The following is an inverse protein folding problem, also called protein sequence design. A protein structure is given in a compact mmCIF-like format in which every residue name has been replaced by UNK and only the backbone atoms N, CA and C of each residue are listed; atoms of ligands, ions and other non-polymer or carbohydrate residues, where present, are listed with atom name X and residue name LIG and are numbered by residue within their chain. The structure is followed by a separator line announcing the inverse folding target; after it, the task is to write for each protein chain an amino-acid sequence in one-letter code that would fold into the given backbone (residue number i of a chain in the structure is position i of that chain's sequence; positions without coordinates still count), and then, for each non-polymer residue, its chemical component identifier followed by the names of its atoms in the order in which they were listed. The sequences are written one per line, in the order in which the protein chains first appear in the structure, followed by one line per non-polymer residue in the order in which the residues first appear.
data_IF_598525945594
#
_entry.id   IF_598525945594
#
_cell.length_a   1.000
_cell.length_b   1.000
_cell.length_c   1.000
_cell.angle_alpha   90.00
_cell.angle_beta   90.00
_cell.angle_gamma   90.00
#
_symmetry.space_group_name_H-M   'P 1'
#
loop_
_entity.id
_entity.type
_entity.pdbx_description
1 polymer ?
#
# COMPACT_ATOMS: atom_id res chain seq x y z
N UNK A 1 3.21 -0.26 10.56
CA UNK A 1 2.80 -0.74 8.94
C UNK A 1 3.59 -1.89 8.29
N UNK A 2 2.06 -2.10 7.82
CA UNK A 2 2.22 -3.79 6.95
C UNK A 2 1.81 -3.11 5.19
N UNK A 3 2.80 -3.47 4.50
CA UNK A 3 3.12 -3.34 3.21
C UNK A 3 2.14 -4.40 2.86
N UNK A 4 0.98 -4.26 1.82
CA UNK A 4 0.29 -5.14 1.25
C UNK A 4 0.15 -5.54 -0.40
N UNK A 5 0.35 -6.41 -0.38
CA UNK A 5 -0.02 -6.34 -2.23
C UNK A 5 -0.87 -7.73 -2.64
N UNK A 6 -2.10 -7.07 -2.90
CA UNK A 6 -3.51 -7.68 -3.46
C UNK A 6 -3.27 -8.00 -4.86
N UNK A 7 -3.33 -9.49 -5.18
CA UNK A 7 -3.13 -9.59 -6.76
C UNK A 7 -5.07 -10.58 -6.65
N UNK A 8 -5.72 -10.62 -7.91
CA UNK A 8 -6.61 -11.61 -8.11
C UNK A 8 -5.75 -12.77 -8.86
N UNK A 9 -5.53 -13.92 -7.91
CA UNK A 9 -5.14 -14.74 -8.94
C UNK A 9 -5.59 -16.11 -9.57
N UNK A 10 -6.11 -15.96 -9.47
CA UNK A 10 -7.48 -17.38 -10.56
C UNK A 10 -8.98 -16.69 -10.38
N UNK A 11 -9.36 -17.42 -11.93
CA UNK A 11 -11.06 -17.25 -11.24
C UNK A 11 -11.19 -18.81 -12.22
N UNK A 12 -11.84 -19.55 -11.50
CA UNK A 12 -12.38 -21.39 -12.27
C UNK A 12 -14.08 -21.28 -12.43
N UNK A 13 -13.97 -21.68 -13.20
CA UNK A 13 -15.69 -21.42 -13.88
C UNK A 13 -16.21 -23.23 -13.58
N UNK A 14 -16.97 -23.70 -13.22
CA UNK A 14 -17.64 -24.22 -12.55
C UNK A 14 -19.33 -25.18 -13.26
N UNK A 15 -19.65 -24.12 -14.07
CA UNK A 15 -20.86 -23.80 -14.27
C UNK A 15 -21.34 -25.00 -15.78
N UNK A 16 -22.51 -25.63 -15.00
CA UNK A 16 -23.04 -26.70 -15.85
C UNK A 16 -23.87 -26.81 -17.13
N UNK A 17 -24.48 -25.02 -17.41
CA UNK A 17 -25.02 -24.42 -18.70
C UNK A 17 -24.32 -24.80 -19.79
N UNK A 18 -22.71 -23.83 -19.45
CA UNK A 18 -22.23 -23.06 -20.33
C UNK A 18 -21.11 -24.56 -21.18
N UNK A 19 -21.57 -25.40 -21.43
CA UNK A 19 -20.73 -26.79 -23.20
C UNK A 19 -21.22 -25.93 -24.31
N UNK A 20 -21.64 -25.14 -24.28
CA UNK A 20 -22.05 -24.70 -25.72
C UNK A 20 -21.75 -23.40 -26.10
N UNK A 21 -20.76 -21.90 -24.85
CA UNK A 21 -19.75 -21.28 -25.76
C UNK A 21 -19.63 -20.81 -24.19
N UNK A 22 -17.99 -19.56 -25.01
CA UNK A 22 -17.40 -19.48 -23.27
C UNK A 22 -18.05 -18.10 -22.96
N UNK A 23 -18.69 -18.23 -21.50
CA UNK A 23 -19.61 -17.40 -20.88
C UNK A 23 -18.29 -15.98 -20.42
N UNK A 24 -19.42 -14.78 -20.23
CA UNK A 24 -18.01 -13.47 -20.17
C UNK A 24 -18.52 -12.71 -18.63
N UNK A 25 -17.31 -13.25 -18.17
CA UNK A 25 -17.20 -12.42 -16.48
C UNK A 25 -16.45 -11.52 -16.88
N UNK A 26 -17.29 -10.30 -15.88
CA UNK A 26 -17.03 -9.20 -15.74
C UNK A 26 -16.60 -9.28 -14.08
N UNK A 27 -15.82 -8.85 -13.36
CA UNK A 27 -15.20 -8.53 -12.13
C UNK A 27 -14.70 -7.16 -11.76
N UNK A 28 -15.60 -6.66 -10.68
CA UNK A 28 -15.06 -5.08 -10.33
C UNK A 28 -14.94 -5.40 -8.59
N UNK A 29 -14.49 -4.14 -8.12
CA UNK A 29 -14.71 -3.90 -6.62
C UNK A 29 -13.88 -2.99 -6.05
N UNK A 30 -13.24 -3.14 -4.74
CA UNK A 30 -12.82 -2.06 -4.25
C UNK A 30 -11.51 -2.72 -3.11
N UNK A 31 -10.16 -2.35 -2.87
CA UNK A 31 -9.55 -2.63 -1.85
C UNK A 31 -9.46 -1.50 -0.42
N UNK A 32 -9.27 -1.92 0.33
CA UNK A 32 -9.10 -0.96 1.54
C UNK A 32 -8.71 -1.22 3.14
N UNK A 33 -7.59 -0.18 3.48
CA UNK A 33 -6.84 -0.59 4.72
C UNK A 33 -6.62 0.73 5.31
N UNK A 34 -6.76 0.95 6.53
CA UNK A 34 -6.88 1.85 6.97
C UNK A 34 -7.04 3.21 5.84
N UNK A 35 -6.86 4.28 5.77
CA UNK A 35 -7.95 5.50 5.40
C UNK A 35 -7.23 5.03 3.81
N UNK A 36 -6.55 4.52 3.33
CA UNK A 36 -6.14 3.90 1.72
C UNK A 36 -7.31 2.83 1.20
N UNK A 37 -7.50 3.19 -0.13
CA UNK A 37 -8.62 2.54 -0.90
C UNK A 37 -8.17 2.73 -2.10
N UNK A 38 -8.80 1.67 -3.22
CA UNK A 38 -8.17 1.83 -4.55
C UNK A 38 -9.58 0.67 -4.85
N UNK A 39 -10.21 1.77 -5.96
CA UNK A 39 -11.10 0.97 -6.98
C UNK A 39 -10.58 0.13 -8.06
N UNK A 40 -11.43 -1.29 -8.43
CA UNK A 40 -10.78 -1.70 -9.89
C UNK A 40 -11.73 -2.15 -10.72
N UNK A 41 -11.75 -2.31 -11.30
CA UNK A 41 -12.57 -3.37 -12.83
C UNK A 41 -11.34 -3.98 -13.60
N UNK A 42 -11.56 -5.52 -14.02
CA UNK A 42 -11.18 -6.26 -14.69
C UNK A 42 -11.43 -6.27 -16.00
N UNK A 43 -10.35 -6.51 -17.17
CA UNK A 43 -10.88 -7.00 -18.40
C UNK A 43 -12.12 -8.11 -18.58
N UNK A 44 -12.96 -8.28 -19.45
CA UNK A 44 -13.78 -9.34 -19.32
C UNK A 44 -12.94 -10.79 -19.80
N UNK A 45 -13.23 -11.77 -19.19
CA UNK A 45 -13.01 -12.96 -18.87
C UNK A 45 -13.89 -13.86 -19.80
N UNK A 46 -13.21 -14.22 -21.08
CA UNK A 46 -14.31 -15.30 -21.38
C UNK A 46 -13.69 -16.87 -20.89
N UNK A 47 -14.34 -17.60 -20.01
CA UNK A 47 -14.10 -18.77 -19.31
C UNK A 47 -14.97 -20.05 -19.89
N UNK A 48 -14.38 -21.47 -19.77
CA UNK A 48 -15.61 -22.20 -20.23
C UNK A 48 -15.80 -22.94 -18.42
N UNK A 49 -16.78 -23.91 -18.72
CA UNK A 49 -17.06 -24.76 -17.63
C UNK A 49 -15.80 -25.69 -17.22
N UNK A 50 -15.19 -25.97 -16.33
CA UNK A 50 -13.97 -26.77 -15.45
C UNK A 50 -12.63 -26.22 -15.81
N UNK A 51 -12.76 -24.95 -16.76
CA UNK A 51 -11.36 -23.97 -16.96
C UNK A 51 -11.11 -23.18 -15.42
N UNK A 52 -9.72 -23.12 -15.49
CA UNK A 52 -9.44 -21.78 -14.23
C UNK A 52 -8.29 -21.04 -15.35
N UNK A 53 -8.45 -19.60 -15.11
CA UNK A 53 -7.75 -18.30 -15.78
C UNK A 53 -7.34 -18.12 -14.78
N UNK A 54 -6.38 -17.09 -15.08
CA UNK A 54 -5.71 -15.72 -14.55
C UNK A 54 -5.30 -14.55 -15.51
N UNK A 55 -5.25 -13.85 -14.57
CA UNK A 55 -5.42 -12.53 -15.55
C UNK A 55 -3.82 -11.84 -15.63
N UNK A 56 -3.32 -11.50 -16.82
CA UNK A 56 -2.26 -11.00 -16.93
C UNK A 56 -1.71 -10.46 -15.33
N UNK A 57 -0.38 -9.55 -15.35
CA UNK A 57 0.33 -9.68 -14.14
C UNK A 57 0.08 -8.07 -14.46
N UNK A 58 0.25 -7.42 -15.42
CA UNK A 58 -0.18 -5.98 -14.95
C UNK A 58 -1.58 -5.35 -14.49
N UNK A 59 -2.63 -6.70 -15.29
CA UNK A 59 -3.94 -6.83 -14.92
C UNK A 59 -4.40 -6.74 -13.30
N UNK A 60 -4.32 -8.14 -13.18
CA UNK A 60 -3.85 -8.86 -11.94
C UNK A 60 -3.45 -7.91 -10.65
N UNK A 61 -2.80 -7.11 -10.78
CA UNK A 61 -2.07 -6.60 -9.30
C UNK A 61 -2.91 -5.48 -8.95
N UNK A 62 -4.39 -5.74 -7.69
CA UNK A 62 -4.72 -5.07 -7.92
C UNK A 62 -4.94 -3.55 -6.85
N UNK A 63 -3.90 -4.30 -5.71
CA UNK A 63 -3.22 -2.99 -4.58
C UNK A 63 -1.49 -3.39 -4.24
N UNK A 64 -0.77 -1.96 -3.98
CA UNK A 64 0.69 -2.23 -3.78
C UNK A 64 0.67 -1.37 -3.13
N UNK A 65 0.88 -0.70 -1.79
CA UNK A 65 0.63 0.10 -0.85
C UNK A 65 0.84 0.12 0.56
N UNK A 66 1.38 1.03 0.81
CA UNK A 66 1.50 0.62 3.24
C UNK A 66 0.32 0.95 3.72
N UNK A 67 -0.06 0.47 4.68
CA UNK A 67 -1.02 0.81 5.70
C UNK A 67 -0.29 0.48 7.09
N UNK A 68 -1.07 1.48 7.94
CA UNK A 68 -0.86 1.58 9.10
C UNK A 68 -1.68 -0.09 10.23
N UNK A 69 -2.82 -0.06 9.62
CA UNK A 69 -3.47 -0.91 9.59
C UNK A 69 -3.14 -2.70 9.51
N UNK A 70 -3.32 -3.59 10.38
CA UNK A 70 -3.12 -5.23 10.23
C UNK A 70 -4.42 -6.01 9.29
N UNK A 71 -5.11 -5.22 8.99
CA UNK A 71 -6.27 -5.79 8.56
C UNK A 71 -6.40 -4.83 6.75
N UNK A 72 -6.91 -5.54 5.99
CA UNK A 72 -7.25 -5.50 4.56
C UNK A 72 -8.62 -6.23 4.15
N UNK A 73 -9.18 -4.91 3.34
CA UNK A 73 -10.67 -5.30 3.45
C UNK A 73 -10.55 -5.20 1.69
N UNK A 74 -10.97 -6.46 0.87
CA UNK A 74 -11.49 -6.82 -0.38
C UNK A 74 -13.00 -7.15 -0.87
N UNK A 75 -13.38 -6.53 -1.75
CA UNK A 75 -14.88 -6.12 -1.74
C UNK A 75 -14.36 -6.74 -3.44
N UNK A 76 -15.59 -7.98 -3.96
CA UNK A 76 -15.87 -8.10 -5.36
C UNK A 76 -17.29 -8.17 -6.19
N UNK A 77 -17.38 -7.47 -6.98
CA UNK A 77 -18.41 -7.77 -7.66
C UNK A 77 -18.32 -8.37 -8.82
N UNK A 78 -19.08 -9.76 -9.32
CA UNK A 78 -19.23 -10.05 -10.22
C UNK A 78 -20.32 -10.38 -10.87
N UNK A 79 -20.64 -10.20 -12.30
CA UNK A 79 -21.56 -10.36 -13.79
C UNK A 79 -21.46 -10.97 -14.63
N UNK A 80 -22.07 -12.40 -14.88
CA UNK A 80 -22.05 -12.92 -15.96
C UNK A 80 -22.72 -12.34 -16.92
N UNK A 81 -22.53 -13.06 -17.98
CA UNK A 81 -22.83 -12.03 -19.37
C UNK A 81 -23.17 -13.04 -20.47
N UNK A 82 -24.49 -13.71 -20.56
CA UNK A 82 -24.85 -14.48 -21.52
C UNK A 82 -24.38 -14.50 -22.87
N UNK A 83 -24.82 -15.34 -24.10
CA UNK A 83 -25.20 -15.21 -25.01
C UNK A 83 -26.31 -15.11 -25.61
N UNK A 84 -26.38 -13.82 -25.65
CA UNK A 84 -27.73 -13.10 -26.76
C UNK A 84 -28.17 -12.02 -26.96
N UNK A 85 -27.48 -11.19 -25.85
CA UNK A 85 -28.19 -10.11 -25.52
C UNK A 85 -27.53 -8.60 -26.03
N UNK A 86 -27.09 -9.03 -27.40
CA UNK A 86 -26.56 -8.19 -27.88
C UNK A 86 -25.42 -6.93 -27.58
N UNK A 87 -24.67 -7.25 -26.57
CA UNK A 87 -23.74 -6.20 -25.85
C UNK A 87 -22.55 -6.30 -27.00
N UNK A 88 -22.47 -5.26 -27.88
CA UNK A 88 -21.52 -4.66 -28.56
C UNK A 88 -20.09 -4.13 -27.78
N UNK A 89 -19.27 -4.67 -27.77
CA UNK A 89 -17.71 -4.01 -27.97
C UNK A 89 -17.83 -2.77 -27.45
N UNK A 90 -17.40 -2.65 -26.20
CA UNK A 90 -17.38 -1.52 -25.25
C UNK A 90 -16.09 -1.85 -24.28
N UNK A 91 -14.93 -2.17 -24.58
CA UNK A 91 -13.70 -2.05 -23.86
C UNK A 91 -13.59 -0.33 -22.78
N UNK A 92 -14.06 0.91 -23.86
CA UNK A 92 -14.14 1.75 -23.30
C UNK A 92 -15.17 2.29 -22.05
N UNK A 93 -16.53 1.57 -21.94
CA UNK A 93 -17.26 1.61 -21.01
C UNK A 93 -16.70 1.29 -19.77
N UNK A 94 -16.13 -0.19 -20.02
CA UNK A 94 -15.83 -0.72 -18.95
C UNK A 94 -14.71 -0.27 -18.49
N UNK A 95 -13.18 0.38 -18.45
CA UNK A 95 -12.63 1.52 -18.17
C UNK A 95 -13.34 2.25 -17.57
N UNK A 96 -13.85 3.10 -18.57
CA UNK A 96 -14.72 4.20 -17.88
C UNK A 96 -15.71 3.93 -16.48
N UNK A 97 -16.20 3.00 -16.50
CA UNK A 97 -16.53 2.32 -15.08
C UNK A 97 -15.68 2.03 -14.17
N UNK A 98 -14.47 1.38 -14.35
CA UNK A 98 -13.76 1.16 -13.35
C UNK A 98 -12.83 2.88 -12.76
N UNK A 99 -13.05 3.85 -13.84
CA UNK A 99 -13.07 5.17 -13.05
C UNK A 99 -13.82 5.38 -12.16
N UNK A 100 -15.54 5.30 -12.55
CA UNK A 100 -16.33 5.93 -12.16
C UNK A 100 -16.76 5.04 -10.61
N UNK A 101 -15.92 3.54 -10.46
CA UNK A 101 -16.07 3.18 -8.99
C UNK A 101 -14.98 3.77 -8.60
N UNK A 102 -13.51 3.81 -8.97
CA UNK A 102 -12.62 4.51 -8.42
C UNK A 102 -12.71 5.83 -7.76
N UNK A 103 -13.29 6.81 -8.64
CA UNK A 103 -14.07 8.24 -7.89
C UNK A 103 -15.16 8.48 -7.31
N UNK A 104 -16.32 7.60 -7.11
CA UNK A 104 -17.53 7.12 -6.28
C UNK A 104 -16.51 6.68 -5.03
N UNK A 105 -15.86 5.58 -4.73
CA UNK A 105 -15.52 5.22 -3.59
C UNK A 105 -14.91 6.72 -2.81
N UNK A 106 -13.56 6.92 -3.93
CA UNK A 106 -12.72 8.25 -3.07
C UNK A 106 -13.55 9.28 -2.83
N UNK A 107 -14.45 9.54 -3.12
CA UNK A 107 -15.41 10.85 -2.72
C UNK A 107 -16.15 11.05 -1.50
N UNK A 108 -16.36 9.44 -1.35
CA UNK A 108 -17.15 9.30 0.02
C UNK A 108 -16.53 10.02 1.43
N UNK A 109 -14.91 10.36 1.51
CA UNK A 109 -14.76 10.67 2.92
C UNK A 109 -13.57 11.92 3.31
N UNK A 110 -14.34 13.43 3.47
CA UNK A 110 -13.25 14.31 3.80
C UNK A 110 -13.85 14.48 5.21
N UNK A 111 -13.38 13.95 6.20
CA UNK A 111 -14.08 14.03 7.96
C UNK A 111 -13.55 12.50 8.79
N UNK A 112 -12.75 12.78 9.45
CA UNK A 112 -11.80 12.72 10.50
C UNK A 112 -11.69 11.00 10.97
N UNK A 113 -10.50 10.88 11.91
CA UNK A 113 -9.93 9.50 12.15
C UNK A 113 -10.18 9.12 13.40
N UNK A 114 -11.00 7.50 13.36
CA UNK A 114 -11.42 7.01 14.71
C UNK A 114 -10.82 5.76 14.67
N UNK A 115 -9.76 5.33 15.74
CA UNK A 115 -9.15 3.91 15.62
C UNK A 115 -10.21 2.75 16.01
N UNK A 116 -9.62 1.80 14.78
CA UNK A 116 -10.51 0.18 15.34
C UNK A 116 -10.92 0.17 13.86
N UNK A 117 -10.37 -1.25 13.37
CA UNK A 117 -10.91 -1.55 12.40
C UNK A 117 -11.56 -1.08 10.71
N UNK A 118 -11.10 0.13 10.63
CA UNK A 118 -11.23 1.48 9.48
C UNK A 118 -11.62 0.51 8.04
N UNK A 119 -10.88 -0.34 8.08
CA UNK A 119 -11.20 -0.87 6.59
C UNK A 119 -12.74 -1.77 6.30
N UNK A 120 -13.19 -2.16 7.36
CA UNK A 120 -14.80 -2.40 7.65
C UNK A 120 -15.68 -1.77 7.35
N UNK A 121 -15.28 -0.18 7.94
CA UNK A 121 -16.15 0.62 7.75
C UNK A 121 -16.40 1.22 5.88
N UNK A 122 -14.49 1.38 5.97
CA UNK A 122 -14.40 2.06 4.09
C UNK A 122 -15.02 0.78 3.31
N UNK A 123 -15.12 -0.39 3.55
CA UNK A 123 -15.53 -1.44 2.98
C UNK A 123 -17.26 -1.10 2.73
N UNK A 124 -18.16 -0.88 3.58
CA UNK A 124 -18.89 -0.58 4.43
C UNK A 124 -20.04 0.77 3.15
N UNK A 125 -19.08 1.93 3.46
CA UNK A 125 -19.90 3.01 2.47
C UNK A 125 -19.33 3.21 1.13
N UNK A 126 -18.02 1.98 0.12
CA UNK A 126 -17.39 2.03 -0.40
C UNK A 126 -18.56 1.08 -1.05
N UNK A 127 -19.12 0.17 -0.72
CA UNK A 127 -20.49 -1.12 -1.20
C UNK A 127 -21.61 0.29 -1.81
N UNK A 128 -22.02 1.16 -0.32
CA UNK A 128 -23.14 1.74 -1.21
C UNK A 128 -23.11 2.52 -2.74
N UNK A 129 -22.23 2.92 -2.67
CA UNK A 129 -21.55 3.80 -3.79
C UNK A 129 -21.73 2.75 -4.99
N UNK A 130 -21.07 1.85 -4.72
CA UNK A 130 -20.71 0.46 -6.18
C UNK A 130 -22.51 0.04 -6.13
N UNK A 131 -22.81 0.20 -5.11
CA UNK A 131 -24.27 -0.24 -5.61
C UNK A 131 -25.04 0.62 -6.48
N UNK A 132 -24.68 1.59 -6.18
CA UNK A 132 -25.68 2.74 -7.63
C UNK A 132 -25.07 2.19 -8.67
N UNK A 133 -23.60 2.22 -9.11
CA UNK A 133 -23.50 1.87 -10.56
C UNK A 133 -23.59 0.94 -10.76
N UNK A 134 -23.77 -0.23 -10.13
CA UNK A 134 -24.12 -1.83 -10.06
C UNK A 134 -25.61 -1.53 -10.68
N UNK A 135 -26.24 -0.89 -10.11
CA UNK A 135 -27.80 -1.01 -10.58
C UNK A 135 -28.01 -0.32 -11.73
N UNK A 136 -27.20 0.80 -12.10
CA UNK A 136 -27.15 1.00 -13.70
C UNK A 136 -26.83 -0.04 -14.90
N UNK A 137 -25.89 -1.33 -14.31
CA UNK A 137 -25.68 -2.53 -15.64
C UNK A 137 -27.05 -3.11 -14.77
N UNK A 138 -27.24 -3.68 -13.78
CA UNK A 138 -28.75 -4.69 -13.36
C UNK A 138 -29.94 -3.72 -14.25
N UNK A 139 -30.29 -2.60 -14.47
CA UNK A 139 -31.35 -2.06 -15.11
C UNK A 139 -30.82 -2.43 -16.62
N UNK A 140 -29.91 -2.19 -17.31
CA UNK A 140 -29.63 -2.65 -18.68
C UNK A 140 -29.11 -4.14 -19.18
N UNK A 141 -29.23 -5.04 -18.44
CA UNK A 141 -29.11 -6.22 -18.33
C UNK A 141 -30.03 -7.38 -17.63
N UNK A 142 -31.02 -7.88 -18.19
CA UNK A 142 -32.26 -8.58 -18.02
C UNK A 142 -31.99 -9.58 -17.25
N UNK A 143 -30.99 -10.27 -16.29
CA UNK A 143 -31.36 -11.05 -15.08
C UNK A 143 -30.33 -11.86 -14.64
N UNK A 144 -28.97 -11.56 -14.78
CA UNK A 144 -28.05 -12.24 -14.03
C UNK A 144 -26.86 -11.52 -13.24
N UNK A 145 -27.64 -11.23 -12.11
CA UNK A 145 -26.52 -10.89 -11.08
C UNK A 145 -26.29 -11.60 -10.32
N UNK A 146 -24.57 -12.19 -10.59
CA UNK A 146 -23.74 -13.20 -9.54
C UNK A 146 -23.84 -12.89 -8.35
N UNK A 147 -23.65 -11.31 -7.70
CA UNK A 147 -24.21 -10.91 -6.41
C UNK A 147 -22.61 -9.75 -6.18
N UNK A 148 -22.74 -9.57 -5.10
CA UNK A 148 -21.59 -9.19 -4.39
C UNK A 148 -20.79 -9.55 -2.97
N UNK A 149 -19.47 -9.90 -3.25
CA UNK A 149 -18.85 -10.31 -1.95
C UNK A 149 -17.84 -9.63 -1.22
N UNK A 150 -17.62 -9.34 0.40
CA UNK A 150 -16.93 -8.50 1.06
C UNK A 150 -16.08 -9.61 2.15
N UNK A 151 -14.98 -9.40 2.19
CA UNK A 151 -14.12 -9.63 3.20
C UNK A 151 -13.12 -9.16 4.12
N UNK A 152 -12.72 -9.35 5.01
CA UNK A 152 -11.55 -8.81 5.81
C UNK A 152 -10.20 -9.50 6.05
N UNK A 153 -9.12 -9.53 5.61
CA UNK A 153 -7.91 -10.41 5.69
C UNK A 153 -7.24 -9.34 6.96
N UNK A 154 -7.22 -9.86 7.91
CA UNK A 154 -5.81 -9.91 8.97
C UNK A 154 -4.58 -10.71 9.13
N UNK A 155 -3.56 -9.58 9.64
CA UNK A 155 -2.22 -9.75 9.55
C UNK A 155 -1.65 -9.70 10.94
N UNK A 156 -2.56 -9.26 11.78
CA UNK A 156 -2.42 -8.54 13.69
C UNK A 156 -1.31 -10.14 14.38
N UNK A 157 -1.40 -10.95 13.63
CA UNK A 157 -0.11 -12.16 14.27
C UNK A 157 1.55 -11.76 13.75
N UNK A 158 1.49 -11.01 12.41
CA UNK A 158 3.12 -10.62 12.13
C UNK A 158 3.81 -10.02 13.21
N UNK A 159 4.85 -10.55 13.29
CA UNK A 159 6.12 -9.80 14.19
C UNK A 159 7.08 -9.38 13.12
N UNK A 160 7.72 -7.93 13.50
CA UNK A 160 9.06 -7.07 12.71
C UNK A 160 9.59 -7.82 11.50
N UNK A 161 9.45 -7.86 10.36
CA UNK A 161 9.91 -8.02 9.26
C UNK A 161 9.38 -9.78 8.49
N UNK A 162 8.11 -9.86 9.27
CA UNK A 162 7.72 -11.17 8.92
C UNK A 162 6.80 -10.81 7.51
N UNK A 163 6.67 -12.05 6.63
CA UNK A 163 5.73 -11.93 5.65
C UNK A 163 5.12 -12.63 5.82
N UNK A 164 3.87 -12.56 5.47
CA UNK A 164 2.51 -13.46 5.62
C UNK A 164 1.64 -13.39 4.27
N UNK A 165 1.01 -14.74 3.71
CA UNK A 165 0.73 -14.70 2.65
C UNK A 165 -1.02 -15.46 3.31
N UNK A 166 -2.08 -14.82 2.81
CA UNK A 166 -3.25 -15.57 2.95
C UNK A 166 -4.29 -15.18 1.50
N UNK A 167 -5.32 -16.15 1.45
CA UNK A 167 -6.08 -15.95 0.55
C UNK A 167 -7.77 -15.41 1.27
N UNK A 168 -7.99 -14.86 0.20
CA UNK A 168 -9.46 -13.86 0.28
C UNK A 168 -10.18 -15.05 -0.87
N UNK A 169 -11.20 -16.31 -0.73
CA UNK A 169 -11.56 -16.95 -1.94
C UNK A 169 -13.31 -16.48 -1.84
N UNK A 170 -13.93 -16.42 -2.81
CA UNK A 170 -15.44 -16.09 -2.91
C UNK A 170 -15.76 -17.04 -3.80
N UNK A 171 -16.82 -17.86 -3.72
CA UNK A 171 -17.53 -18.89 -4.71
C UNK A 171 -18.64 -17.98 -5.02
N UNK A 172 -18.97 -17.86 -6.24
CA UNK A 172 -20.80 -17.72 -6.31
C UNK A 172 -21.61 -18.69 -6.79
N UNK A 173 -22.25 -18.75 -6.79
CA UNK A 173 -23.37 -20.30 -7.26
C UNK A 173 -24.62 -19.90 -7.04
N UNK A 174 -25.30 -20.64 -8.56
CA UNK A 174 -26.79 -20.85 -7.88
C UNK A 174 -27.11 -22.12 -8.08
N UNK A 175 -27.87 -22.41 -7.49
CA UNK A 175 -28.48 -24.23 -7.50
C UNK A 175 -29.63 -24.03 -7.75
N UNK A 176 -29.99 -24.06 -9.33
CA UNK A 176 -31.68 -24.75 -10.05
C UNK A 176 -31.66 -26.13 -9.80
N UNK A 177 -33.01 -26.19 -9.38
CA UNK A 177 -32.83 -27.66 -8.76
C UNK A 177 -34.09 -27.78 -10.29
N UNK A 178 -33.99 -27.81 -11.11
CA UNK A 178 -35.25 -28.22 -12.34
C UNK A 178 -35.24 -29.79 -12.59
N UNK A 179 -35.51 -29.77 -11.29
CA UNK A 179 -36.42 -31.70 -11.47
C UNK A 179 -37.70 -31.45 -12.44
N UNK A 180 -37.77 -31.91 -13.71
CA UNK A 180 -38.83 -32.26 -14.22
C UNK A 180 -38.65 -33.87 -14.27
N UNK A 181 -39.71 -34.97 -13.17
CA UNK A 181 -39.58 -36.10 -13.60
C UNK A 181 -39.03 -36.69 -12.61
N UNK A 182 -38.07 -36.12 -11.75
CA UNK A 182 -37.57 -36.75 -10.49
C UNK A 182 -36.23 -37.26 -10.92
N UNK A 183 -35.91 -37.04 -11.83
CA UNK A 183 -34.49 -37.28 -12.50
C UNK A 183 -33.61 -35.59 -11.65
N UNK A 184 -32.74 -35.89 -10.96
CA UNK A 184 -32.06 -34.41 -10.63
C UNK A 184 -30.60 -34.23 -11.30
N UNK A 185 -30.94 -33.82 -12.51
CA UNK A 185 -29.41 -32.91 -13.11
C UNK A 185 -29.35 -31.91 -12.18
N UNK A 186 -28.06 -32.11 -11.68
CA UNK A 186 -27.36 -30.96 -11.27
C UNK A 186 -26.77 -29.98 -12.36
N UNK A 187 -27.89 -28.85 -12.91
CA UNK A 187 -28.16 -27.84 -13.59
C UNK A 187 -27.68 -26.41 -12.79
N UNK A 188 -26.39 -26.04 -12.90
CA UNK A 188 -26.54 -24.88 -12.46
C UNK A 188 -26.13 -23.59 -13.26
N UNK A 189 -26.52 -23.07 -13.59
CA UNK A 189 -26.73 -21.07 -14.09
C UNK A 189 -25.31 -20.91 -13.96
N UNK A 190 -25.08 -20.32 -12.96
CA UNK A 190 -23.87 -20.05 -13.11
C UNK A 190 -22.68 -20.86 -11.79
N UNK A 191 -21.83 -21.13 -11.47
CA UNK A 191 -20.40 -21.31 -10.60
C UNK A 191 -19.29 -20.88 -10.64
N UNK A 192 -18.67 -19.58 -10.12
CA UNK A 192 -17.94 -19.35 -10.03
C UNK A 192 -16.61 -19.13 -8.94
N UNK A 193 -15.76 -19.30 -8.76
CA UNK A 193 -14.52 -19.73 -7.90
C UNK A 193 -13.73 -18.42 -7.90
N UNK A 194 -13.32 -17.50 -7.19
CA UNK A 194 -12.87 -16.29 -7.33
C UNK A 194 -11.12 -16.17 -6.23
N UNK A 195 -10.22 -16.06 -6.49
CA UNK A 195 -9.07 -16.66 -5.38
C UNK A 195 -8.30 -14.89 -5.33
N UNK A 196 -8.17 -14.55 -4.30
CA UNK A 196 -7.53 -13.10 -4.24
C UNK A 196 -5.92 -13.28 -3.17
N UNK A 197 -5.28 -13.20 -3.76
CA UNK A 197 -3.86 -13.62 -3.11
C UNK A 197 -3.60 -12.04 -2.44
N UNK A 198 -3.55 -12.05 -0.96
CA UNK A 198 -2.77 -11.18 -0.30
C UNK A 198 -1.60 -11.27 0.37
N UNK A 199 -0.85 -11.23 0.04
CA UNK A 199 0.90 -10.42 0.73
C UNK A 199 0.91 -9.31 0.93
N UNK A 200 1.48 -9.66 3.08
CA UNK A 200 1.48 -9.02 3.65
C UNK A 200 2.96 -9.00 4.21
N UNK A 201 3.93 -7.79 4.48
CA UNK A 201 5.01 -7.49 5.01
C UNK A 201 4.47 -6.95 5.99
N UNK A 202 5.11 -6.97 7.56
CA UNK A 202 5.04 -5.69 8.59
C UNK A 202 6.53 -5.58 8.64
N UNK A 203 6.80 -4.45 8.19
CA UNK A 203 7.76 -3.53 7.67
C UNK A 203 8.15 -2.87 9.34
N UNK A 204 7.61 -1.80 9.52
CA UNK A 204 7.70 -1.10 10.65
C UNK A 204 7.02 -1.33 11.69
N UNK A 205 7.71 -1.24 13.41
CA UNK A 205 6.33 -0.81 14.25
C UNK A 205 5.62 0.15 14.09
N UNK A 206 4.58 0.92 14.30
CA UNK A 206 3.72 2.02 13.64
C UNK A 206 3.79 2.95 15.10
N UNK A 207 4.70 2.43 16.60
CA UNK A 207 5.08 2.77 17.82
C UNK A 207 6.03 3.90 18.15
N UNK A 208 6.97 3.07 16.95
CA UNK A 208 8.00 4.08 17.40
C UNK A 208 8.35 4.94 17.10
N UNK A 209 9.87 5.79 17.52
CA UNK A 209 10.42 6.93 17.50
C UNK A 209 10.95 7.27 15.99
N UNK A 210 11.20 6.54 15.08
CA UNK A 210 11.48 6.49 13.52
C UNK A 210 9.68 6.55 12.94
N UNK A 211 8.74 6.19 13.07
CA UNK A 211 7.98 6.29 12.85
C UNK A 211 7.10 7.41 13.23
N UNK A 212 7.08 8.43 14.00
CA UNK A 212 6.48 9.47 15.05
C UNK A 212 7.57 11.07 14.24
N UNK A 213 8.50 10.28 13.57
CA UNK A 213 9.38 11.48 13.13
C UNK A 213 9.13 11.56 11.60
N UNK A 214 9.14 10.24 10.77
CA UNK A 214 8.51 10.34 9.37
C UNK A 214 6.92 11.03 9.57
N UNK A 215 6.41 10.40 10.21
CA UNK A 215 4.69 11.50 10.50
C UNK A 215 4.89 12.91 10.63
N UNK A 216 6.12 13.23 11.36
CA UNK A 216 6.06 14.69 11.55
C UNK A 216 6.43 15.32 10.18
N UNK A 217 7.32 14.76 9.31
CA UNK A 217 7.05 14.68 7.73
C UNK A 217 6.30 15.24 6.61
N UNK A 218 5.50 14.59 6.69
CA UNK A 218 3.98 14.33 6.13
C UNK A 218 4.30 12.91 5.54
N UNK A 219 4.59 11.75 6.29
CA UNK A 219 4.30 10.27 5.92
C UNK A 219 4.87 10.26 4.47
N UNK A 220 4.12 9.44 3.99
CA UNK A 220 4.04 8.84 2.68
C UNK A 220 3.91 10.12 1.34
N UNK A 221 3.19 11.26 1.82
CA UNK A 221 2.82 12.58 0.85
C UNK A 221 4.01 13.37 1.62
N UNK A 222 4.91 13.29 2.20
CA UNK A 222 6.10 13.93 2.56
C UNK A 222 7.37 13.79 1.60
N UNK A 223 8.16 14.96 1.66
CA UNK A 223 9.50 14.49 1.03
C UNK A 223 10.53 13.37 0.99
N UNK A 224 9.97 12.64 2.25
CA UNK A 224 10.88 11.39 2.11
C UNK A 224 10.52 10.28 1.55
N UNK A 225 8.47 10.24 1.27
CA UNK A 225 8.09 9.31 0.50
C UNK A 225 8.22 8.14 1.52
N UNK A 226 7.88 6.47 1.11
CA UNK A 226 7.66 5.54 0.99
C UNK A 226 8.80 4.69 1.56
N UNK A 227 9.00 4.08 2.89
CA UNK A 227 10.12 3.38 3.69
C UNK A 227 10.59 2.52 2.27
N UNK A 228 11.73 2.12 2.48
CA UNK A 228 12.53 1.05 1.51
C UNK A 228 13.20 -0.08 1.89
N UNK A 229 13.36 0.45 3.27
CA UNK A 229 14.25 -0.40 4.47
C UNK A 229 13.12 -1.25 5.15
N UNK A 230 12.77 -2.61 5.68
CA UNK A 230 12.59 -2.62 7.16
C UNK A 230 13.51 -1.77 7.97
N UNK A 231 13.13 -1.89 9.47
CA UNK A 231 13.31 -0.92 10.81
C UNK A 231 14.61 -1.82 11.00
N UNK A 232 15.61 -1.58 10.83
CA UNK A 232 16.47 -2.27 11.13
C UNK A 232 18.08 -1.77 12.24
N UNK A 233 17.91 -2.80 13.55
CA UNK A 233 19.23 -2.45 14.36
C UNK A 233 20.46 -1.95 13.95
N UNK A 234 21.15 -0.96 13.88
CA UNK A 234 22.73 -0.72 13.77
C UNK A 234 23.95 -1.93 13.86
N UNK A 235 24.63 -2.29 13.47
CA UNK A 235 25.05 -3.32 12.81
C UNK A 235 26.40 -3.42 14.56
N UNK A 236 26.55 -2.15 14.98
CA UNK A 236 27.81 -2.33 15.51
C UNK A 236 27.56 -0.88 16.82
N UNK A 237 26.09 -0.92 16.93
CA UNK A 237 25.34 0.27 17.95
C UNK A 237 24.29 0.55 18.37
N UNK A 238 24.19 0.83 19.27
CA UNK A 238 22.97 0.60 20.33
C UNK A 238 22.18 1.71 19.37
N UNK A 239 21.39 1.73 18.67
CA UNK A 239 20.14 2.76 17.72
C UNK A 239 19.26 1.39 16.51
N UNK A 240 18.26 2.21 15.72
CA UNK A 240 17.73 1.55 14.65
C UNK A 240 17.76 2.90 13.53
N UNK A 241 17.56 2.58 12.23
CA UNK A 241 17.70 3.07 11.11
C UNK A 241 16.55 2.19 10.32
N UNK A 242 15.87 3.12 9.40
CA UNK A 242 15.26 2.83 8.76
C UNK A 242 15.41 4.16 7.18
N UNK A 243 15.64 3.26 5.97
CA UNK A 243 15.94 4.07 4.35
C UNK A 243 14.17 4.15 3.74
N UNK A 244 14.61 5.77 3.22
CA UNK A 244 12.46 5.60 2.86
C UNK A 244 13.65 6.42 1.11
N UNK A 245 12.63 6.60 0.50
CA UNK A 245 13.11 6.67 -0.96
C UNK A 245 13.68 8.11 -1.11
N UNK A 246 13.05 9.25 -0.19
CA UNK A 246 13.95 10.06 -0.69
C UNK A 246 15.35 10.97 0.81
N UNK A 247 15.45 9.72 1.61
CA UNK A 247 16.42 10.18 2.96
C UNK A 247 16.56 8.96 3.98
N UNK A 248 16.78 9.10 5.10
CA UNK A 248 16.86 7.91 5.62
C UNK A 248 16.30 8.58 7.48
N UNK A 249 16.15 7.83 8.35
CA UNK A 249 16.01 8.42 9.57
C UNK A 249 16.34 7.27 10.57
N UNK A 250 17.51 7.46 11.39
CA UNK A 250 18.01 7.00 12.48
C UNK A 250 17.68 7.60 13.80
N UNK A 251 17.71 6.37 14.84
CA UNK A 251 17.65 6.67 16.08
C UNK A 251 18.34 6.24 17.24
N UNK A 252 18.58 6.92 17.85
CA UNK A 252 19.46 6.16 19.07
C UNK A 252 19.11 6.46 20.58
N UNK A 253 18.67 6.32 21.61
CA UNK A 253 18.83 6.66 22.82
C UNK A 253 18.98 7.95 23.08
N UNK A 254 20.13 8.09 22.61
CA UNK A 254 20.88 9.34 23.27
C UNK A 254 20.56 10.60 22.15
N UNK A 255 20.49 10.35 21.23
CA UNK A 255 20.33 11.53 20.04
C UNK A 255 18.77 11.40 19.74
N UNK A 256 18.00 10.41 20.13
CA UNK A 256 16.22 10.31 19.06
C UNK A 256 16.42 10.42 17.87
N UNK A 257 14.97 10.11 16.77
CA UNK A 257 15.23 10.51 15.47
C UNK A 257 15.53 11.26 14.65
N UNK A 258 16.33 11.57 14.37
CA UNK A 258 16.74 12.25 12.83
C UNK A 258 16.99 11.88 11.75
N UNK A 259 16.61 13.09 11.30
CA UNK A 259 16.58 12.59 9.25
C UNK A 259 17.61 13.09 8.62
N UNK A 260 18.18 12.44 7.75
CA UNK A 260 19.69 12.68 7.10
C UNK A 260 18.98 12.39 5.60
N UNK A 261 19.46 13.45 4.85
CA UNK A 261 18.90 13.41 3.53
C UNK A 261 19.96 14.30 2.16
N UNK A 262 19.85 13.60 1.12
CA UNK A 262 20.16 14.25 0.40
C UNK A 262 22.26 14.41 0.01
N UNK A 263 22.88 15.16 -0.46
CA UNK A 263 24.48 15.09 -0.25
C UNK A 263 24.95 14.83 1.06
N UNK A 264 24.36 15.34 2.10
CA UNK A 264 24.59 15.11 3.06
C UNK A 264 24.80 13.55 3.97
N UNK A 265 23.57 12.96 3.55
CA UNK A 265 23.50 11.86 3.50
C UNK A 265 24.36 10.80 2.60
N UNK A 266 24.85 10.91 1.52
CA UNK A 266 25.58 10.61 0.96
C UNK A 266 27.13 10.31 1.40
N UNK A 267 27.14 11.91 1.72
CA UNK A 267 28.84 11.75 2.65
C UNK A 267 28.99 11.26 3.97
N UNK A 268 27.58 10.96 4.42
CA UNK A 268 28.29 10.71 5.53
C UNK A 268 27.79 8.91 5.13
N UNK A 269 27.51 8.38 4.46
CA UNK A 269 27.17 7.19 3.82
C UNK A 269 28.67 6.65 3.60
N UNK A 270 29.34 7.02 2.63
CA UNK A 270 30.33 7.20 2.50
C UNK A 270 31.59 7.28 3.29
N UNK A 271 31.59 8.23 4.83
CA UNK A 271 32.12 8.03 5.95
C UNK A 271 32.25 6.92 6.58
N UNK A 272 31.16 5.98 6.53
CA UNK A 272 30.79 4.39 6.94
C UNK A 272 29.36 4.73 8.19
N UNK A 273 28.51 5.83 7.73
CA UNK A 273 27.30 6.08 8.61
C UNK A 273 27.52 6.37 10.22
N UNK A 274 26.41 5.90 10.91
CA UNK A 274 27.01 5.87 12.42
C UNK A 274 28.37 5.25 12.95
N UNK A 275 28.48 4.20 11.97
CA UNK A 275 30.16 3.62 12.30
C UNK A 275 31.34 4.94 11.85
N UNK A 276 30.97 6.29 11.33
CA UNK A 276 32.17 6.65 10.81
C UNK A 276 32.41 7.99 12.14
N UNK A 277 33.70 8.43 11.60
CA UNK A 277 33.98 9.77 12.93
C UNK A 277 33.00 11.17 13.39
N UNK A 278 31.61 11.30 12.60
CA UNK A 278 30.70 11.53 13.01
C UNK A 278 29.57 11.04 14.25
N UNK A 279 29.49 9.92 13.68
CA UNK A 279 28.43 9.22 14.74
C UNK A 279 27.27 9.40 14.48
N UNK A 280 26.07 9.06 15.07
CA UNK A 280 24.38 9.95 14.85
C UNK A 280 24.18 11.07 14.58
N UNK A 281 23.64 11.22 13.98
CA UNK A 281 22.85 12.32 13.72
C UNK A 281 22.37 12.95 15.68
N UNK A 282 22.58 14.37 15.62
CA UNK A 282 21.89 14.47 16.72
C UNK A 282 20.86 15.90 16.40
N UNK A 283 20.83 16.86 15.54
CA UNK A 283 19.58 17.23 14.83
C UNK A 283 18.96 16.94 13.33
N UNK A 284 18.38 17.75 13.12
CA UNK A 284 17.95 17.75 11.44
C UNK A 284 18.63 19.04 10.67
N UNK A 285 18.32 18.55 9.20
CA UNK A 285 19.41 19.52 8.70
C UNK A 285 18.49 20.62 8.69
N UNK A 286 19.98 21.58 8.87
CA UNK A 286 19.47 23.22 9.19
C UNK A 286 20.17 23.80 7.44
N UNK A 287 19.03 25.00 7.22
CA UNK A 287 19.10 25.82 6.00
C UNK A 287 19.97 26.46 6.76
N UNK A 288 20.95 27.23 6.15
CA UNK A 288 22.18 28.21 6.31
C UNK A 288 22.01 29.42 5.46
N UNK A 289 22.33 30.69 6.27
CA UNK A 289 22.79 32.05 4.83
C UNK A 289 23.56 31.23 3.61
N UNK A 290 23.12 31.80 2.48
CA UNK A 290 24.23 31.83 1.65
C UNK A 290 23.87 30.16 0.46
N UNK A 291 22.66 29.71 1.09
CA UNK A 291 22.58 28.55 0.21
C UNK A 291 23.41 27.18 0.45
N UNK A 292 23.51 27.86 1.87
CA UNK A 292 24.23 26.65 2.63
C UNK A 292 23.42 25.75 3.86
N UNK A 293 23.45 24.09 3.54
CA UNK A 293 22.70 23.38 4.45
C UNK A 293 23.91 22.63 5.38
N UNK A 294 23.48 22.53 6.87
CA UNK A 294 24.63 21.74 7.67
C UNK A 294 23.59 20.64 8.58
N UNK A 295 24.18 19.86 9.31
CA UNK A 295 23.57 19.04 10.04
C UNK A 295 24.21 18.47 11.04
N UNK A 296 24.30 18.90 12.14
CA UNK A 296 25.14 18.26 13.20
C UNK A 296 24.95 16.74 13.62
N UNK A 297 26.02 16.12 13.93
CA UNK A 297 26.17 14.97 14.43
C UNK A 297 27.10 14.87 15.70
N UNK A 298 26.99 13.71 16.29
CA UNK A 298 27.48 14.01 17.80
C UNK A 298 29.29 13.57 18.15
N UNK A 299 29.92 13.55 17.02
CA UNK A 299 31.09 14.46 16.58
C UNK A 299 31.43 15.00 15.96
N UNK A 300 31.01 15.47 15.01
CA UNK A 300 30.92 17.21 14.35
C UNK A 300 29.92 17.28 13.47
N UNK A 301 30.30 18.30 12.40
CA UNK A 301 28.91 18.64 11.55
C UNK A 301 29.15 18.42 9.91
N UNK A 302 28.32 18.03 9.47
CA UNK A 302 27.97 18.26 7.91
C UNK A 302 27.90 19.47 7.71
N UNK A 303 28.54 20.05 6.54
CA UNK A 303 28.01 21.51 5.97
C UNK A 303 28.21 21.04 4.57
N UNK A 304 27.11 21.68 3.83
CA UNK A 304 27.09 21.54 2.42
C UNK A 304 26.81 22.97 1.89
N UNK A 305 27.74 23.71 1.02
CA UNK A 305 27.75 25.07 0.18
C UNK A 305 27.86 24.97 -1.04
N UNK A 306 26.92 24.92 -1.68
CA UNK A 306 27.15 24.94 -3.26
C UNK A 306 26.71 23.51 -3.69
N UNK A 307 28.32 23.07 -4.36
CA UNK A 307 28.89 22.09 -4.36
C UNK A 307 29.87 21.12 -3.47
N UNK A 308 30.74 22.13 -2.29
CA UNK A 308 31.36 21.46 -1.61
C UNK A 308 30.71 20.98 -0.81
N UNK A 309 31.11 19.57 0.03
CA UNK A 309 30.81 19.28 1.12
C UNK A 309 31.97 18.95 1.92
N UNK A 310 31.50 19.04 3.45
CA UNK A 310 32.83 18.58 4.37
C UNK A 310 32.49 18.22 5.81
N UNK A 311 33.41 17.31 6.26
CA UNK A 311 32.87 17.36 7.68
C UNK A 311 33.73 17.83 8.66
N UNK A 312 33.28 18.13 9.70
CA UNK A 312 34.26 19.25 10.38
C UNK A 312 33.72 18.39 11.98
N UNK A 313 35.36 18.36 12.29
CA UNK A 313 35.33 17.79 13.62
C UNK A 313 34.83 18.23 14.89
N UNK A 314 34.23 17.93 16.06
CA UNK A 314 34.02 18.75 17.01
C UNK A 314 35.64 19.38 17.64
N UNK A 315 36.61 18.83 17.64
CA UNK A 315 37.79 19.08 17.68
C UNK A 315 38.68 20.09 17.19
N UNK A 316 38.30 20.36 16.01
CA UNK A 316 38.53 21.31 15.07
C UNK A 316 37.93 22.35 15.27
N UNK A 317 36.58 22.67 16.00
CA UNK A 317 35.98 23.53 16.14
C UNK A 317 36.45 24.46 17.54
N UNK A 318 37.01 23.84 18.40
CA UNK A 318 37.47 24.43 19.57
C UNK A 318 38.88 24.90 19.50
N UNK A 319 39.97 24.80 18.38
CA UNK A 319 40.76 25.62 18.27
C UNK A 319 40.41 26.70 17.58
N UNK A 320 39.30 27.15 16.92
CA UNK A 320 38.90 28.20 16.17
C UNK A 320 38.09 29.57 17.03
N UNK A 321 38.26 29.40 17.93
CA UNK A 321 37.88 30.48 18.92
C UNK A 321 38.86 31.56 19.40
N UNK A 322 39.16 32.94 18.76
CA UNK A 322 39.92 33.62 19.42
C UNK A 322 40.82 33.80 20.83
N UNK A 323 41.60 33.97 20.59
CA UNK A 323 42.03 34.63 22.04
C UNK A 323 42.34 36.12 22.74
N UNK A 324 40.92 36.40 22.95
CA UNK A 324 40.89 37.64 23.48
C UNK A 324 41.10 37.35 24.94
N UNK A 325 42.27 38.45 25.94
CA UNK A 325 43.20 39.46 25.48
C UNK A 325 44.13 39.49 26.68
N UNK A 326 44.79 39.49 26.02
CA UNK A 326 46.22 40.03 26.56
C UNK A 326 46.15 40.46 27.87
N UNK A 327 46.21 40.43 29.49
CA UNK A 327 46.04 41.23 30.58
C UNK A 327 47.80 42.33 30.31
N UNK A 328 47.33 43.71 30.49
CA UNK A 328 48.29 44.46 30.48
C UNK A 328 47.98 45.35 32.09
N UNK A 329 48.74 44.96 32.53
CA UNK A 329 48.85 45.86 34.01
C UNK A 329 49.53 47.07 33.75
N UNK A 330 48.94 48.07 34.16
CA UNK A 330 49.34 49.61 34.80
C UNK A 330 47.91 49.57 35.59
#
# INVERSE_FOLDING_TARGET
MYKYKVVIENVTCSDTESIHSGDKLVLSGLIATGNKQKGYALPLLRINTGQTKSYPADTSLLFDDFSKESTIGIVVHAVDIDQNDGWYENKENIKNLAVEIGKAAVTAYSGNPIAGNESGKYIDTGFQFIDTIVTFFIKNDKNDTLGNAKGLVNFNELTLGQRGTKNFSQAFREHDDYGLLGIYIDYNDYSYTIIFRVECEFIMNPLGAICSKWESLGAETGFLGSPISIETKCPDKEGFFVHFQGGSIYWSEKTNAHIVKGSIRDKWAQMGWENSDAGFPIEDEKANSGNSVSQEFEKGVINKKGNEIEFVANRTRIRSRPRSDVFTPR
#
